data_IF_286917295453
#
_entry.id   IF_286917295453
#
_cell.length_a   1.000
_cell.length_b   1.000
_cell.length_c   1.000
_cell.angle_alpha   90.00
_cell.angle_beta   90.00
_cell.angle_gamma   90.00
#
_symmetry.space_group_name_H-M   'P 1'
#
loop_
_entity.id
_entity.type
_entity.pdbx_description
1 polymer ?
#
# COMPACT_ATOMS: atom_id res chain seq x y z
N UNK A 1 -5.52 6.98 9.61
CA UNK A 1 -5.58 6.17 8.44
C UNK A 1 -4.22 5.73 7.94
N UNK A 2 -3.18 6.15 7.43
CA UNK A 2 -1.93 6.04 7.08
C UNK A 2 -1.49 5.29 8.58
N UNK A 3 -1.63 5.54 9.07
CA UNK A 3 -1.03 4.91 10.71
C UNK A 3 -1.07 3.28 11.11
N UNK A 4 -2.82 3.62 10.92
CA UNK A 4 -3.41 1.96 10.91
C UNK A 4 -3.11 0.76 9.60
N UNK A 5 -3.01 1.22 8.61
CA UNK A 5 -2.42 0.65 7.41
C UNK A 5 -1.40 0.05 7.51
N UNK A 6 -0.28 0.86 8.08
CA UNK A 6 1.11 0.52 8.53
C UNK A 6 1.42 -0.50 9.60
N UNK A 7 0.86 -0.36 10.48
CA UNK A 7 0.52 -1.07 11.93
C UNK A 7 -0.59 -2.55 11.28
N UNK A 8 -1.33 -2.47 10.20
CA UNK A 8 -1.78 -3.67 9.91
C UNK A 8 -0.66 -4.53 8.57
N UNK A 9 -0.61 -3.90 8.03
CA UNK A 9 0.94 -4.62 7.04
C UNK A 9 1.96 -5.06 8.24
N UNK A 10 2.43 -4.32 9.02
CA UNK A 10 3.16 -4.91 10.48
C UNK A 10 3.05 -5.89 10.61
N UNK A 11 1.81 -6.22 11.49
CA UNK A 11 1.27 -7.15 12.26
C UNK A 11 1.13 -8.74 11.19
N UNK A 12 0.65 -8.20 9.82
CA UNK A 12 0.61 -9.46 9.13
C UNK A 12 2.17 -10.01 8.11
N UNK A 13 2.59 -9.51 8.88
CA UNK A 13 4.45 -9.57 8.11
C UNK A 13 4.08 -9.58 6.70
N UNK A 14 3.49 -8.38 6.04
CA UNK A 14 3.50 -7.98 4.21
C UNK A 14 5.05 -7.54 4.20
N UNK A 15 5.62 -7.50 3.05
CA UNK A 15 6.78 -7.08 2.82
C UNK A 15 6.62 -6.23 1.83
N UNK A 16 6.22 -6.39 0.82
CA UNK A 16 6.59 -5.76 -0.33
C UNK A 16 5.38 -4.27 -0.95
N UNK A 17 4.61 -4.95 -1.03
CA UNK A 17 3.52 -3.56 -0.94
C UNK A 17 1.92 -4.31 -0.98
N UNK A 18 0.74 -3.67 -0.17
CA UNK A 18 -0.57 -3.84 -0.42
C UNK A 18 -1.51 -2.96 -0.66
N UNK A 19 -2.43 -3.19 -0.21
CA UNK A 19 -3.83 -2.25 -0.54
C UNK A 19 -4.62 -2.81 0.36
N UNK A 20 -4.81 -1.60 1.26
CA UNK A 20 -5.80 -1.56 2.68
C UNK A 20 -7.42 -1.15 2.20
N UNK A 21 -7.91 -1.52 2.23
CA UNK A 21 -9.62 -1.02 2.24
C UNK A 21 -10.11 -0.82 3.78
N UNK A 22 -10.56 0.33 3.85
CA UNK A 22 -11.30 0.78 5.35
C UNK A 22 -12.69 1.48 5.05
N UNK A 23 -13.28 1.25 6.03
CA UNK A 23 -15.35 1.98 5.85
C UNK A 23 -14.35 3.04 6.91
N UNK A 24 -15.15 3.67 6.51
CA UNK A 24 -15.45 5.28 7.61
C UNK A 24 -16.85 5.26 7.81
N UNK A 25 -17.31 5.25 9.00
CA UNK A 25 -18.73 5.44 9.91
C UNK A 25 -19.31 6.78 9.79
N UNK A 26 -20.19 6.98 9.91
CA UNK A 26 -21.10 8.34 10.37
C UNK A 26 -20.25 8.99 11.56
N UNK A 27 -19.69 8.65 12.32
CA UNK A 27 -19.51 8.88 13.26
C UNK A 27 -17.77 9.42 13.11
N UNK A 28 -16.93 9.24 12.43
CA UNK A 28 -15.64 9.48 12.12
C UNK A 28 -14.96 7.62 12.34
N UNK A 29 -15.52 6.93 12.52
CA UNK A 29 -14.79 5.84 13.27
C UNK A 29 -13.80 4.81 11.79
N UNK A 30 -12.86 4.33 11.77
CA UNK A 30 -12.54 3.81 10.65
C UNK A 30 -12.32 2.30 11.17
N UNK A 31 -12.77 1.51 9.98
CA UNK A 31 -12.60 0.66 10.17
C UNK A 31 -11.85 -0.68 8.75
N UNK A 32 -10.42 -1.12 9.28
CA UNK A 32 -9.83 -1.78 8.14
C UNK A 32 -10.53 -3.38 7.91
N UNK A 33 -11.19 -3.15 6.62
CA UNK A 33 -11.98 -4.35 6.34
C UNK A 33 -11.56 -5.56 5.91
N UNK A 34 -10.12 -5.22 5.05
CA UNK A 34 -9.20 -5.87 4.38
C UNK A 34 -8.08 -6.09 3.57
N UNK A 35 -6.46 -5.98 3.75
CA UNK A 35 -5.85 -5.92 3.39
C UNK A 35 -5.47 -7.05 1.92
N UNK A 36 -5.39 -6.57 0.74
CA UNK A 36 -5.16 -6.93 -0.55
C UNK A 36 -3.16 -7.32 -0.63
N UNK A 37 -2.93 -8.20 -0.63
CA UNK A 37 -1.84 -8.59 -0.93
C UNK A 37 -1.57 -8.68 -2.11
N UNK A 38 -1.72 -8.83 -3.03
CA UNK A 38 -1.85 -9.05 -4.89
C UNK A 38 -3.09 -7.99 -5.33
N UNK A 39 -2.49 -6.85 -4.92
CA UNK A 39 -4.05 -6.13 -6.05
C UNK A 39 -3.82 -6.19 -7.11
N UNK A 40 -4.92 -6.22 -8.03
CA UNK A 40 -4.86 -5.76 -9.21
C UNK A 40 -4.04 -4.90 -9.79
N UNK A 41 -3.36 -4.98 -11.48
CA UNK A 41 -2.42 -4.07 -11.29
C UNK A 41 -2.53 -3.40 -12.76
N UNK A 42 -3.77 -3.55 -13.41
CA UNK A 42 -4.25 -3.07 -14.94
C UNK A 42 -4.61 -1.63 -14.69
N UNK A 43 -4.33 -0.94 -15.84
CA UNK A 43 -4.61 0.62 -15.94
C UNK A 43 -5.90 0.95 -14.78
N UNK A 44 -6.60 0.08 -15.45
CA UNK A 44 -7.86 0.34 -14.76
C UNK A 44 -8.28 -0.09 -13.18
N UNK A 45 -7.05 -0.46 -12.82
CA UNK A 45 -7.19 -1.22 -11.43
C UNK A 45 -7.14 -0.05 -10.09
N UNK A 46 -7.27 -0.39 -9.17
CA UNK A 46 -7.46 0.75 -8.11
C UNK A 46 -5.72 1.30 -7.68
N UNK A 47 -5.12 -0.16 -7.36
CA UNK A 47 -3.45 0.67 -6.95
C UNK A 47 -3.03 1.31 -7.81
N UNK A 48 -2.75 1.37 -9.45
CA UNK A 48 -2.24 2.10 -10.20
C UNK A 48 -2.81 3.72 -9.82
N UNK A 49 -4.24 3.98 -9.66
CA UNK A 49 -5.35 5.01 -9.35
C UNK A 49 -4.60 5.44 -8.36
N UNK A 50 -4.77 5.14 -7.31
CA UNK A 50 -4.10 5.38 -5.98
C UNK A 50 -2.95 6.20 -5.89
N UNK A 51 -1.65 5.59 -6.97
CA UNK A 51 -0.25 5.57 -7.07
C UNK A 51 -0.27 7.09 -7.88
N UNK A 52 -0.82 7.30 -8.79
CA UNK A 52 -1.19 8.48 -9.79
C UNK A 52 -1.58 9.81 -8.84
N UNK A 53 -2.44 9.38 -7.75
CA UNK A 53 -2.98 10.67 -7.18
C UNK A 53 -1.99 11.10 -6.10
N UNK A 54 -1.31 10.16 -5.82
CA UNK A 54 0.12 9.93 -5.33
C UNK A 54 1.75 10.95 -5.68
N UNK A 55 1.22 10.75 -6.79
CA UNK A 55 1.98 11.07 -8.01
C UNK A 55 3.58 10.65 -8.58
N UNK A 56 2.98 9.52 -8.52
CA UNK A 56 3.25 7.94 -8.74
C UNK A 56 2.65 7.17 -10.24
N UNK A 57 3.44 7.31 -11.60
CA UNK A 57 3.03 6.74 -12.58
C UNK A 57 2.93 5.85 -13.06
N UNK A 58 2.04 4.63 -13.68
CA UNK A 58 1.86 3.26 -13.29
C UNK A 58 3.95 2.86 -14.03
N UNK A 59 4.37 3.17 -14.92
CA UNK A 59 5.97 2.58 -14.74
C UNK A 59 6.66 2.76 -13.68
N UNK A 60 6.43 3.55 -13.09
CA UNK A 60 7.64 4.40 -12.06
C UNK A 60 6.97 2.54 -10.56
N UNK A 61 5.59 2.92 -10.67
CA UNK A 61 4.82 2.13 -9.46
C UNK A 61 5.60 0.60 -9.84
N UNK A 62 5.41 0.11 -10.90
CA UNK A 62 6.19 -1.20 -11.68
C UNK A 62 7.26 -1.21 -11.01
N UNK A 63 8.35 -0.29 -11.26
CA UNK A 63 9.75 -0.35 -11.34
C UNK A 63 9.93 -0.34 -9.34
N UNK A 64 9.42 0.25 -9.20
CA UNK A 64 9.56 0.47 -6.86
C UNK A 64 9.26 -0.84 -6.90
N UNK A 65 7.64 -1.67 -7.06
CA UNK A 65 7.56 -3.01 -6.62
C UNK A 65 8.62 -3.70 -6.76
N UNK A 66 9.14 -4.00 -8.03
CA UNK A 66 10.30 -4.88 -8.62
C UNK A 66 11.41 -4.82 -7.56
N UNK A 67 11.84 -3.42 -7.57
CA UNK A 67 13.16 -3.03 -6.83
C UNK A 67 13.14 -3.20 -5.26
N UNK A 68 11.82 -3.01 -4.99
CA UNK A 68 11.50 -3.43 -3.55
C UNK A 68 11.46 -5.11 -3.42
N UNK A 69 11.13 -5.88 -4.02
CA UNK A 69 11.67 -7.13 -4.15
C UNK A 69 12.59 -7.91 -3.91
N UNK A 70 13.57 -6.98 -5.26
CA UNK A 70 14.70 -7.60 -4.96
C UNK A 70 15.44 -7.46 -3.73
N UNK A 71 15.35 -6.42 -3.26
CA UNK A 71 16.20 -6.05 -2.07
C UNK A 71 15.74 -6.75 -1.38
N UNK A 72 15.10 -7.12 -0.97
CA UNK A 72 14.46 -8.22 0.43
C UNK A 72 15.36 -9.77 -0.19
N UNK A 73 15.41 -10.15 -0.95
CA UNK A 73 15.83 -11.36 -1.63
C UNK A 73 17.25 -10.86 -1.63
N UNK A 74 18.08 -9.79 -1.75
CA UNK A 74 19.03 -9.72 -1.31
C UNK A 74 20.03 -9.22 -0.09
N UNK A 75 19.68 -8.58 1.03
CA UNK A 75 19.42 -7.91 2.20
C UNK A 75 18.75 -8.31 3.06
N UNK A 76 19.02 -8.98 4.52
CA UNK A 76 18.41 -8.51 5.66
C UNK A 76 18.69 -7.54 6.34
N UNK A 77 19.00 -6.12 5.58
CA UNK A 77 19.18 -4.83 6.36
C UNK A 77 18.19 -4.14 5.75
N UNK A 78 16.96 -4.16 7.11
CA UNK A 78 15.97 -2.91 7.72
C UNK A 78 16.13 -1.67 6.60
N UNK A 79 15.61 -1.20 5.82
CA UNK A 79 15.43 0.30 5.36
C UNK A 79 14.54 0.59 5.55
N UNK A 80 14.13 1.30 6.69
CA UNK A 80 13.10 2.22 7.17
C UNK A 80 13.02 2.98 6.31
N UNK A 81 12.45 3.04 4.83
CA UNK A 81 12.11 3.93 3.63
C UNK A 81 11.33 5.23 4.17
N UNK A 82 11.88 6.33 4.48
CA UNK A 82 11.79 7.17 4.95
C UNK A 82 10.65 8.08 4.03
N UNK A 83 9.41 8.25 4.62
CA UNK A 83 8.13 8.64 3.67
C UNK A 83 7.49 8.34 2.50
N UNK A 84 7.94 6.92 2.18
CA UNK A 84 7.55 6.09 1.04
C UNK A 84 6.80 5.13 1.28
N UNK A 85 5.97 4.57 2.15
CA UNK A 85 5.92 2.96 2.17
C UNK A 85 4.93 2.88 1.22
N UNK A 86 5.43 1.80 0.36
CA UNK A 86 4.13 1.19 -0.69
C UNK A 86 2.91 0.63 -0.07
N UNK A 87 2.66 1.08 0.62
CA UNK A 87 1.09 1.08 1.29
C UNK A 87 0.14 1.92 1.26
N UNK A 88 -0.53 2.01 0.08
CA UNK A 88 -1.06 2.27 -0.70
C UNK A 88 -2.73 1.94 -0.55
N UNK A 89 -3.44 2.91 0.35
CA UNK A 89 -4.61 3.17 0.85
C UNK A 89 -5.55 3.89 0.12
N UNK A 90 -6.86 3.26 0.44
CA UNK A 90 -8.13 3.96 -0.16
C UNK A 90 -9.27 4.34 1.00
N UNK A 91 -9.30 5.31 0.83
CA UNK A 91 -10.32 6.05 1.71
C UNK A 91 -12.11 5.95 0.78
N UNK A 92 -12.89 5.23 1.54
CA UNK A 92 -14.04 5.33 0.67
C UNK A 92 -14.98 6.38 1.53
N UNK A 93 -15.39 7.38 1.09
CA UNK A 93 -16.37 8.17 1.85
C UNK A 93 -17.44 7.99 1.02
N UNK A 94 -18.65 7.23 2.56
CA UNK A 94 -19.77 7.27 2.26
C UNK A 94 -20.42 8.78 2.78
#
# INVERSE_FOLDING_TARGET
MKALTVKAFNALKLNVYSRADFLLDAEGSLYCLEMNTLPGMTSASLMPKEAKVAGIEYSDLCELIIKNQWRQDTHHEKYELKGNSCCLWRHIPR
#
